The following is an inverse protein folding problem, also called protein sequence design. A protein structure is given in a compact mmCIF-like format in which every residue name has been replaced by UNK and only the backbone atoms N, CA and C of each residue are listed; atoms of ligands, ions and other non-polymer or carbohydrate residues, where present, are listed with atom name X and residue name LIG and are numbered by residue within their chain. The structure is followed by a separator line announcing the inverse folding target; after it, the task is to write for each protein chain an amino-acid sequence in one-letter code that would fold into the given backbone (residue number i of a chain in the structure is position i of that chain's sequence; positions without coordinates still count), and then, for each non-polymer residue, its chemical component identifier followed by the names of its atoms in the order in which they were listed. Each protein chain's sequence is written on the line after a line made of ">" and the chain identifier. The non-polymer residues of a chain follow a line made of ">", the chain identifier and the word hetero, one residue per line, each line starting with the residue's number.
data_IF_601019354922
#
_entry.id   IF_601019354922
#
_cell.length_a   1.000
_cell.length_b   1.000
_cell.length_c   1.000
_cell.angle_alpha   90.00
_cell.angle_beta   90.00
_cell.angle_gamma   90.00
#
_symmetry.space_group_name_H-M   'P 1'
#
loop_
_entity.id
_entity.type
_entity.pdbx_description
1 polymer ?
#
# COMPACT_ATOMS: atom_id res chain seq x y z
N UNK A 1 -19.10 -3.25 24.80
CA UNK A 1 -19.43 -2.86 23.27
C UNK A 1 -20.15 -2.01 23.03
N UNK A 2 -19.61 -1.19 22.49
CA UNK A 2 -19.84 0.35 21.76
C UNK A 2 -20.70 -0.27 20.76
N UNK A 3 -21.76 0.66 20.06
CA UNK A 3 -22.61 0.33 19.18
C UNK A 3 -21.78 1.77 17.83
N UNK A 4 -20.80 0.68 17.00
CA UNK A 4 -20.04 1.42 16.17
C UNK A 4 -20.97 2.14 14.95
N UNK A 5 -21.95 2.08 14.84
CA UNK A 5 -23.14 2.23 13.56
C UNK A 5 -23.65 3.70 14.18
N UNK A 6 -23.70 3.74 15.66
CA UNK A 6 -24.36 4.75 16.52
C UNK A 6 -22.80 5.78 15.97
N UNK A 7 -21.68 5.29 16.91
CA UNK A 7 -19.74 6.13 16.59
C UNK A 7 -20.05 6.94 15.77
N UNK A 8 -20.12 6.04 14.47
CA UNK A 8 -20.09 6.53 13.16
C UNK A 8 -20.97 7.19 12.70
N UNK A 9 -21.84 7.69 13.32
CA UNK A 9 -23.53 8.78 12.88
C UNK A 9 -22.93 10.31 13.92
N UNK A 10 -22.38 9.90 14.74
CA UNK A 10 -22.15 11.15 15.79
C UNK A 10 -20.82 11.94 15.33
N UNK A 11 -19.99 10.73 14.95
CA UNK A 11 -18.51 11.92 14.17
C UNK A 11 -18.91 11.81 13.12
N UNK A 12 -20.02 11.70 12.14
CA UNK A 12 -20.25 12.28 10.71
C UNK A 12 -21.03 13.63 11.54
N UNK A 13 -21.65 14.19 12.61
CA UNK A 13 -22.64 14.93 12.71
C UNK A 13 -21.28 15.88 13.44
N UNK A 14 -20.35 15.87 13.95
CA UNK A 14 -19.54 16.50 14.24
C UNK A 14 -18.33 17.00 13.46
N UNK A 15 -17.93 16.09 12.10
CA UNK A 15 -17.50 16.63 11.14
C UNK A 15 -18.60 17.69 10.11
N UNK A 16 -19.65 17.35 10.15
CA UNK A 16 -20.41 17.96 9.68
C UNK A 16 -20.27 19.64 10.24
N UNK A 17 -19.99 19.60 11.68
CA UNK A 17 -20.05 20.95 12.31
C UNK A 17 -18.95 21.74 11.86
N UNK A 18 -18.05 21.01 11.79
CA UNK A 18 -16.26 21.68 11.56
C UNK A 18 -16.30 21.88 10.06
N UNK A 19 -16.92 21.65 9.13
CA UNK A 19 -16.94 21.69 7.86
C UNK A 19 -17.10 22.90 7.49
N UNK A 20 -18.68 22.90 8.11
CA UNK A 20 -19.53 24.18 7.88
C UNK A 20 -19.18 25.03 9.38
N UNK A 21 -18.70 25.30 10.10
CA UNK A 21 -17.85 25.97 11.31
C UNK A 21 -19.63 26.44 12.25
N UNK A 22 -20.79 25.50 11.87
CA UNK A 22 -21.70 26.05 12.77
C UNK A 22 -22.27 24.66 13.22
N UNK A 23 -22.22 24.88 15.06
CA UNK A 23 -22.23 25.87 15.63
C UNK A 23 -20.14 26.45 15.88
N UNK A 24 -19.93 27.49 15.71
CA UNK A 24 -18.83 27.93 15.40
C UNK A 24 -17.75 27.52 16.93
N UNK A 25 -18.58 27.14 18.07
CA UNK A 25 -18.36 27.25 19.17
C UNK A 25 -17.48 25.22 19.49
N UNK A 26 -17.91 24.49 18.09
CA UNK A 26 -17.08 23.01 18.23
C UNK A 26 -15.80 23.21 17.38
N UNK A 27 -15.77 24.07 16.52
CA UNK A 27 -14.72 24.26 15.96
C UNK A 27 -13.61 25.10 16.64
N UNK A 28 -13.81 25.92 17.44
CA UNK A 28 -12.96 26.33 18.86
C UNK A 28 -12.54 25.37 19.58
N UNK A 29 -13.37 24.74 20.04
CA UNK A 29 -13.15 24.08 21.21
C UNK A 29 -12.02 22.23 20.63
N UNK A 30 -12.17 22.21 19.31
CA UNK A 30 -11.76 21.20 18.43
C UNK A 30 -9.81 21.79 18.28
N UNK A 31 -10.01 22.71 17.50
CA UNK A 31 -8.63 23.73 17.78
C UNK A 31 -8.18 23.55 19.18
N UNK A 32 -8.49 23.81 20.41
CA UNK A 32 -8.02 24.14 21.81
C UNK A 32 -7.60 22.66 22.03
N UNK A 33 -8.60 21.50 21.74
CA UNK A 33 -7.79 19.89 21.87
C UNK A 33 -6.97 19.49 21.17
N UNK A 34 -6.68 20.06 19.53
CA UNK A 34 -5.70 19.85 18.57
C UNK A 34 -4.43 20.66 19.63
N UNK A 35 -4.34 21.87 19.97
CA UNK A 35 -3.10 22.70 20.28
C UNK A 35 -3.10 21.68 21.82
N UNK A 36 -3.91 21.35 22.78
CA UNK A 36 -3.01 20.65 23.84
C UNK A 36 -2.61 19.16 23.58
N UNK A 37 -2.62 18.97 22.34
CA UNK A 37 -2.08 17.58 22.21
C UNK A 37 -3.08 16.00 21.76
N UNK A 38 -3.75 16.46 21.56
CA UNK A 38 -4.85 15.58 21.34
C UNK A 38 -4.83 15.58 19.80
N UNK A 39 -4.93 14.01 19.30
CA UNK A 39 -5.25 13.39 17.47
C UNK A 39 -6.60 14.50 17.58
N UNK A 40 -6.65 14.49 15.87
CA UNK A 40 -7.67 14.66 14.97
C UNK A 40 -8.93 13.46 15.39
N UNK A 41 -8.72 12.03 15.86
CA UNK A 41 -9.84 11.49 16.29
C UNK A 41 -9.99 11.74 17.68
N UNK A 42 -9.52 11.91 18.92
CA UNK A 42 -9.21 11.98 20.10
C UNK A 42 -10.58 12.88 20.49
N UNK A 43 -9.93 14.33 19.59
CA UNK A 43 -10.92 15.66 19.77
C UNK A 43 -12.01 15.34 18.84
N UNK A 44 -12.29 14.54 17.75
CA UNK A 44 -13.45 14.71 17.33
C UNK A 44 -14.58 13.67 18.58
N UNK A 45 -14.08 12.53 19.06
CA UNK A 45 -14.39 11.66 19.64
C UNK A 45 -15.21 12.09 21.27
N UNK A 46 -14.67 13.11 21.75
CA UNK A 46 -14.62 13.82 22.71
C UNK A 46 -15.90 15.20 22.32
N UNK A 47 -15.65 15.68 21.21
CA UNK A 47 -17.15 16.24 21.19
C UNK A 47 -18.03 15.47 20.57
N UNK A 48 -17.86 14.16 20.44
CA UNK A 48 -18.93 13.82 19.85
C UNK A 48 -19.49 12.70 21.05
N UNK A 49 -18.97 12.55 21.90
CA UNK A 49 -19.92 12.54 23.22
C UNK A 49 -20.73 12.96 23.89
N UNK A 50 -20.23 14.50 23.95
CA UNK A 50 -21.19 15.85 24.14
C UNK A 50 -22.06 15.74 23.36
N UNK A 51 -22.21 15.67 21.61
CA UNK A 51 -23.36 15.44 20.89
C UNK A 51 -24.13 14.64 20.98
N UNK A 52 -23.56 13.34 21.58
CA UNK A 52 -23.86 12.01 21.68
C UNK A 52 -25.30 12.82 22.82
N UNK A 53 -25.08 13.36 24.13
CA UNK A 53 -25.53 13.63 25.69
C UNK A 53 -26.34 14.58 24.92
N UNK A 54 -26.00 16.14 24.13
CA UNK A 54 -27.27 16.64 23.76
C UNK A 54 -28.54 15.83 22.85
N UNK A 55 -27.95 14.91 21.80
CA UNK A 55 -29.22 14.32 21.27
C UNK A 55 -29.70 13.38 21.75
N UNK A 56 -29.04 13.28 23.37
CA UNK A 56 -29.59 12.12 24.16
C UNK A 56 -30.90 12.58 25.03
N UNK A 57 -30.57 13.89 25.58
CA UNK A 57 -31.56 14.99 25.89
C UNK A 57 -32.62 16.01 25.04
N UNK A 58 -32.15 16.15 23.96
CA UNK A 58 -33.38 16.52 22.77
C UNK A 58 -34.57 15.58 22.58
N UNK A 59 -33.89 14.63 22.50
CA UNK A 59 -35.28 13.50 22.02
C UNK A 59 -35.89 12.99 23.76
N UNK A 60 -34.77 12.85 24.57
CA UNK A 60 -36.24 12.57 25.92
C UNK A 60 -36.55 13.77 26.41
N UNK A 61 -36.24 14.71 26.18
CA UNK A 61 -36.89 16.21 26.82
C UNK A 61 -38.18 16.32 25.46
N UNK A 62 -38.09 16.60 24.22
CA UNK A 62 -38.38 17.00 23.08
C UNK A 62 -38.11 18.73 23.19
N UNK A 63 -37.35 19.10 23.20
CA UNK A 63 -37.18 19.91 23.32
C UNK A 63 -35.98 20.36 21.94
N UNK A 64 -35.98 21.41 21.13
CA UNK A 64 -34.65 21.96 20.17
C UNK A 64 -33.35 22.36 20.87
N UNK A 65 -32.92 22.60 19.75
CA UNK A 65 -31.19 22.04 20.36
C UNK A 65 -31.03 23.80 20.61
N UNK A 66 -29.89 23.71 21.84
CA UNK A 66 -29.57 24.98 22.41
C UNK A 66 -28.22 25.15 22.15
N UNK A 67 -27.70 26.36 21.11
CA UNK A 67 -26.50 26.26 20.98
C UNK A 67 -25.51 26.83 22.21
N UNK A 68 -25.96 27.59 22.81
CA UNK A 68 -25.46 27.93 24.62
C UNK A 68 -25.04 26.89 25.61
N UNK A 69 -26.10 26.22 26.17
CA UNK A 69 -25.93 25.22 26.38
C UNK A 69 -25.44 23.63 26.02
N UNK A 70 -25.03 23.89 24.53
CA UNK A 70 -24.08 22.99 23.88
C UNK A 70 -22.47 23.33 24.09
N UNK A 71 -22.32 24.87 24.09
CA UNK A 71 -21.23 25.74 23.87
C UNK A 71 -20.41 25.53 25.67
N UNK A 72 -21.61 25.54 26.44
CA UNK A 72 -20.78 25.26 28.25
C UNK A 72 -20.65 23.87 28.25
N UNK A 73 -21.69 22.81 27.62
CA UNK A 73 -20.85 21.87 27.85
C UNK A 73 -19.56 21.20 27.13
N UNK A 74 -19.58 21.73 25.89
CA UNK A 74 -18.55 21.71 25.54
C UNK A 74 -16.85 22.48 26.03
N UNK A 75 -17.23 23.78 26.84
CA UNK A 75 -15.96 24.58 27.27
C UNK A 75 -15.67 23.68 28.76
N UNK A 76 -16.87 22.49 29.54
CA UNK A 76 -16.69 22.12 30.77
C UNK A 76 -16.11 20.85 30.27
N UNK A 77 -16.23 20.05 29.53
CA UNK A 77 -15.44 18.81 28.95
C UNK A 77 -14.03 19.45 28.51
N UNK A 78 -13.48 20.69 27.72
CA UNK A 78 -12.37 21.05 27.36
C UNK A 78 -12.00 21.44 28.81
N UNK A 79 -12.36 21.83 29.64
CA UNK A 79 -11.90 22.12 31.09
C UNK A 79 -11.29 21.01 31.81
N UNK A 80 -12.59 19.96 31.74
CA UNK A 80 -12.32 18.92 32.72
C UNK A 80 -11.00 17.73 31.84
N UNK A 81 -10.88 18.46 29.91
CA UNK A 81 -9.92 17.47 29.25
C UNK A 81 -8.78 18.22 29.52
N UNK A 82 -8.23 19.41 30.11
CA UNK A 82 -7.08 20.07 30.04
C UNK A 82 -6.48 20.34 31.51
N UNK A 83 -7.04 20.22 32.62
CA UNK A 83 -6.71 20.90 33.56
C UNK A 83 -6.46 19.60 35.13
N UNK A 84 -6.35 18.35 34.40
CA UNK A 84 -5.49 17.14 35.28
C UNK A 84 -4.23 16.72 34.22
N UNK A 85 -3.07 16.36 34.59
CA UNK A 85 -2.30 15.87 34.30
C UNK A 85 -2.21 14.27 34.08
N UNK A 86 -3.05 14.03 33.14
CA UNK A 86 -3.77 12.68 32.23
C UNK A 86 -2.82 12.44 31.47
N UNK A 87 -2.86 11.18 30.84
CA UNK A 87 -2.40 11.21 29.98
C UNK A 87 -3.14 11.77 28.57
N UNK A 88 -3.91 11.94 28.86
CA UNK A 88 -5.41 12.65 27.97
C UNK A 88 -6.07 11.71 26.88
N UNK A 89 -4.90 10.29 26.70
CA UNK A 89 -5.60 9.33 25.91
C UNK A 89 -6.63 8.43 25.90
N UNK A 90 -7.68 8.27 24.52
CA UNK A 90 -8.91 7.66 25.59
C UNK A 90 -8.38 6.08 25.30
N UNK A 91 -7.98 5.32 25.82
CA UNK A 91 -7.21 3.77 25.78
C UNK A 91 -8.55 2.75 24.88
N UNK A 92 -7.98 2.78 23.50
CA UNK A 92 -8.74 2.02 22.56
C UNK A 92 -8.59 0.39 22.34
N UNK A 93 -9.17 -0.17 21.85
CA UNK A 93 -8.62 -1.98 21.11
C UNK A 93 -7.26 -1.39 20.37
N UNK A 94 -7.13 -0.81 20.26
CA UNK A 94 -5.65 -0.66 19.41
C UNK A 94 -4.60 -0.31 20.00
N UNK A 95 -4.67 0.35 21.24
CA UNK A 95 -3.40 0.38 22.50
C UNK A 95 -2.97 -0.56 22.87
N UNK A 96 -3.73 -1.62 23.01
CA UNK A 96 -3.80 -3.18 23.68
C UNK A 96 -3.37 -4.06 22.45
N UNK A 97 -3.27 -3.14 20.98
CA UNK A 97 -2.63 -3.83 19.63
C UNK A 97 -1.47 -3.86 19.74
N UNK A 98 -1.10 -2.55 19.77
CA UNK A 98 0.24 -1.44 19.85
C UNK A 98 1.39 -2.26 20.78
N UNK A 99 0.82 -2.34 21.71
CA UNK A 99 1.17 -2.98 23.35
C UNK A 99 1.85 -4.49 22.97
N UNK A 100 0.93 -5.25 22.36
CA UNK A 100 1.57 -6.70 21.53
C UNK A 100 2.12 -6.24 20.64
N UNK A 101 2.04 -5.48 19.63
CA UNK A 101 3.21 -5.67 18.42
C UNK A 101 4.33 -5.09 18.83
N UNK A 102 4.51 -4.18 19.94
CA UNK A 102 5.61 -3.83 20.31
C UNK A 102 6.11 -5.25 21.41
N UNK A 103 5.66 -5.82 21.91
CA UNK A 103 6.33 -7.44 22.78
C UNK A 103 6.48 -8.36 21.59
N UNK A 104 6.15 -8.10 20.41
CA UNK A 104 6.62 -9.26 19.64
C UNK A 104 7.56 -8.84 18.58
N UNK A 105 8.22 -7.34 18.37
CA UNK A 105 9.56 -6.65 18.20
C UNK A 105 10.62 -6.90 19.31
N UNK A 106 10.22 -6.83 20.69
CA UNK A 106 10.83 -6.59 21.57
C UNK A 106 11.42 -8.24 21.66
N UNK A 107 10.62 -9.02 21.40
CA UNK A 107 11.16 -10.63 21.22
C UNK A 107 11.82 -11.30 20.05
N UNK A 108 11.35 -10.94 18.76
CA UNK A 108 12.25 -10.64 17.86
C UNK A 108 13.90 -10.20 18.26
N UNK A 109 14.08 -8.97 18.62
CA UNK A 109 15.11 -8.56 18.67
C UNK A 109 16.15 -9.08 19.82
N UNK A 110 14.89 -10.10 20.59
CA UNK A 110 15.83 -10.97 21.86
C UNK A 110 16.33 -12.49 21.21
N UNK A 111 15.61 -12.40 19.67
CA UNK A 111 15.93 -14.20 19.36
C UNK A 111 15.09 -15.22 19.21
N UNK A 112 13.51 -14.65 20.22
CA UNK A 112 12.50 -15.39 20.52
C UNK A 112 11.41 -15.16 19.58
N UNK A 113 11.74 -15.72 18.63
CA UNK A 113 10.73 -15.77 17.30
C UNK A 113 9.37 -16.34 17.61
N UNK A 114 9.46 -17.51 18.41
CA UNK A 114 7.97 -18.12 18.47
C UNK A 114 7.37 -17.27 19.84
N UNK A 115 7.87 -16.83 20.74
CA UNK A 115 7.47 -15.68 21.54
C UNK A 115 6.67 -14.79 21.11
N UNK A 116 7.27 -14.03 20.02
CA UNK A 116 7.23 -12.79 19.10
C UNK A 116 5.66 -12.56 18.46
N UNK A 117 5.79 -14.49 17.61
CA UNK A 117 4.72 -14.99 17.13
C UNK A 117 3.51 -15.10 17.47
N UNK A 118 3.64 -15.49 18.79
CA UNK A 118 2.98 -15.37 20.24
C UNK A 118 1.78 -13.92 20.06
N UNK A 119 2.81 -13.10 20.62
CA UNK A 119 2.21 -12.04 20.85
C UNK A 119 1.34 -11.41 19.28
N UNK A 120 2.19 -11.44 18.39
CA UNK A 120 1.50 -11.05 16.87
C UNK A 120 0.06 -11.58 16.17
N UNK A 121 -0.17 -13.12 16.90
CA UNK A 121 -1.15 -13.73 16.66
C UNK A 121 -2.60 -12.97 17.38
N UNK A 122 -1.97 -12.71 18.90
CA UNK A 122 -2.72 -12.24 19.80
C UNK A 122 -3.41 -10.72 19.05
N UNK A 123 -2.04 -9.94 18.92
CA UNK A 123 -2.63 -8.40 17.83
C UNK A 123 -3.70 -9.15 16.64
N UNK A 124 -2.94 -10.22 15.98
CA UNK A 124 -4.10 -10.11 14.97
C UNK A 124 -5.45 -10.75 15.32
N UNK A 125 -5.48 -11.04 16.21
CA UNK A 125 -7.24 -11.64 16.99
C UNK A 125 -7.66 -10.09 17.15
N UNK A 126 -6.68 -9.23 17.65
CA UNK A 126 -7.75 -8.33 18.31
C UNK A 126 -8.00 -6.89 16.81
N UNK A 127 -7.21 -7.14 15.79
CA UNK A 127 -6.82 -6.79 14.32
C UNK A 127 -8.24 -6.89 13.96
N UNK A 128 -8.73 -8.37 13.52
CA UNK A 128 -9.85 -8.97 13.09
C UNK A 128 -10.83 -8.91 13.88
N UNK A 129 -10.82 -8.50 15.12
CA UNK A 129 -12.47 -7.96 15.79
C UNK A 129 -12.50 -6.34 15.55
N UNK A 130 -11.45 -5.39 15.46
CA UNK A 130 -11.53 -4.36 14.78
C UNK A 130 -11.93 -3.89 13.65
N UNK A 131 -11.76 -4.77 12.56
CA UNK A 131 -11.62 -5.07 11.01
C UNK A 131 -13.14 -5.27 10.46
N UNK A 132 -13.50 -6.21 11.84
CA UNK A 132 -15.16 -6.50 11.71
C UNK A 132 -15.99 -5.23 11.35
N UNK A 133 -16.08 -4.14 11.69
CA UNK A 133 -16.41 -2.59 12.33
C UNK A 133 -16.34 -1.82 11.03
N UNK A 134 -15.65 -2.08 10.42
CA UNK A 134 -14.50 -1.10 9.22
C UNK A 134 -15.74 -1.62 8.33
N UNK A 135 -15.97 -0.56 7.17
CA UNK A 135 -17.20 -1.03 5.82
C UNK A 135 -15.25 -1.72 4.60
N UNK A 136 -16.23 -2.59 4.21
CA UNK A 136 -15.54 -3.34 3.24
C UNK A 136 -14.39 -2.80 2.14
N UNK A 137 -15.18 -1.26 1.94
CA UNK A 137 -14.43 -0.69 1.05
C UNK A 137 -12.99 0.50 1.57
N UNK A 138 -13.14 0.15 2.72
CA UNK A 138 -11.59 0.78 2.98
C UNK A 138 -10.33 0.59 2.59
N UNK A 139 -9.68 1.70 2.17
CA UNK A 139 -7.93 0.65 1.90
C UNK A 139 -7.21 1.29 3.23
N UNK A 140 -6.16 0.59 3.07
CA UNK A 140 -4.78 0.30 4.25
C UNK A 140 -4.81 1.94 4.58
N UNK A 141 -4.07 2.73 3.78
CA UNK A 141 -4.03 4.13 4.28
C UNK A 141 -5.62 4.57 4.57
N UNK A 142 -6.17 4.62 4.20
CA UNK A 142 -8.10 5.08 4.68
C UNK A 142 -8.22 4.53 5.94
N UNK A 143 -7.73 3.11 6.39
CA UNK A 143 -7.38 2.82 8.00
C UNK A 143 -6.60 3.70 8.44
N UNK A 144 -5.31 3.74 8.41
CA UNK A 144 -4.42 4.70 8.86
C UNK A 144 -4.93 6.33 9.22
N UNK A 145 -5.31 6.52 8.39
CA UNK A 145 -5.53 8.02 8.32
C UNK A 145 -6.73 8.48 9.34
N UNK A 146 -7.42 6.87 9.69
CA UNK A 146 -8.83 7.00 10.30
C UNK A 146 -8.30 7.34 11.67
N UNK A 147 -6.87 6.80 12.00
CA UNK A 147 -6.06 6.42 13.24
C UNK A 147 -5.10 7.72 13.51
N UNK A 148 -5.25 9.09 12.56
CA UNK A 148 -4.47 9.57 12.39
C UNK A 148 -2.74 9.56 12.46
N UNK A 149 -2.46 8.08 11.55
CA UNK A 149 -1.75 7.38 11.47
C UNK A 149 -0.89 7.27 12.69
N UNK A 150 -0.95 6.88 13.88
CA UNK A 150 -0.85 7.00 15.14
C UNK A 150 -0.02 5.27 15.54
N UNK A 151 -0.69 4.45 14.42
CA UNK A 151 -0.17 2.81 14.35
C UNK A 151 0.41 2.67 13.50
N UNK A 152 1.35 2.12 12.93
CA UNK A 152 2.37 1.63 11.75
C UNK A 152 1.56 0.57 11.32
N UNK A 153 0.45 0.57 10.97
CA UNK A 153 -0.22 -0.78 10.61
C UNK A 153 0.00 -1.85 9.58
N UNK A 154 0.56 -0.61 8.90
CA UNK A 154 1.01 -1.47 7.27
C UNK A 154 2.39 -2.24 7.19
N UNK A 155 3.66 -1.42 7.98
CA UNK A 155 4.95 -1.94 8.38
C UNK A 155 4.78 -3.14 9.13
N UNK A 156 3.52 -3.49 10.38
CA UNK A 156 3.46 -4.67 11.01
C UNK A 156 3.09 -5.35 9.99
N UNK A 157 2.04 -5.38 9.09
CA UNK A 157 1.28 -6.21 8.39
C UNK A 157 2.34 -7.00 7.65
N UNK A 158 3.50 -6.47 6.99
CA UNK A 158 4.50 -7.07 6.19
C UNK A 158 4.87 -7.77 6.92
N UNK A 159 5.97 -7.20 8.41
CA UNK A 159 6.62 -7.83 9.24
C UNK A 159 6.04 -9.19 9.30
N UNK A 160 4.82 -9.12 10.06
CA UNK A 160 3.95 -10.38 10.62
C UNK A 160 3.87 -11.24 9.24
N UNK A 161 3.82 -10.85 8.25
CA UNK A 161 3.76 -11.91 6.91
C UNK A 161 5.23 -12.28 7.05
N UNK A 162 6.16 -11.60 6.79
CA UNK A 162 8.09 -12.13 6.50
C UNK A 162 7.74 -13.36 7.78
N UNK A 163 7.63 -12.54 9.04
CA UNK A 163 8.08 -13.51 9.97
C UNK A 163 7.50 -14.66 10.35
N UNK A 164 6.08 -15.13 9.86
CA UNK A 164 5.32 -16.15 9.32
C UNK A 164 6.31 -17.12 8.40
N UNK A 165 6.70 -16.69 7.14
CA UNK A 165 7.46 -17.19 6.50
C UNK A 165 8.76 -17.57 6.57
N UNK A 166 9.56 -16.86 7.65
CA UNK A 166 10.51 -17.26 8.74
C UNK A 166 10.43 -18.38 9.36
N UNK A 167 9.73 -18.77 9.81
CA UNK A 167 9.27 -19.78 10.93
C UNK A 167 8.59 -21.03 10.13
N UNK A 168 8.56 -20.67 8.99
CA UNK A 168 8.25 -22.22 8.01
C UNK A 168 6.72 -22.18 8.12
N UNK A 169 5.96 -21.12 8.69
CA UNK A 169 4.55 -21.16 8.98
C UNK A 169 3.59 -21.34 7.68
N UNK A 170 4.15 -21.85 6.29
CA UNK A 170 3.65 -21.39 5.33
C UNK A 170 2.17 -21.12 5.22
N UNK A 171 1.44 -22.53 5.85
CA UNK A 171 -0.31 -22.63 5.59
C UNK A 171 -0.84 -21.99 6.37
N UNK A 172 -0.11 -20.94 7.65
CA UNK A 172 -0.67 -20.00 8.28
C UNK A 172 -0.41 -17.91 7.53
N UNK A 173 0.61 -18.22 7.03
CA UNK A 173 1.01 -17.25 6.19
C UNK A 173 0.13 -17.06 5.04
N UNK A 174 -0.33 -17.88 3.85
CA UNK A 174 -1.23 -17.84 2.90
C UNK A 174 -2.69 -17.93 3.65
N UNK A 175 -2.73 -18.58 4.80
CA UNK A 175 -4.22 -17.95 4.81
C UNK A 175 -4.03 -16.02 5.79
N UNK A 176 -3.21 -16.18 6.10
CA UNK A 176 -3.38 -14.62 6.74
C UNK A 176 -3.23 -13.53 5.14
N UNK A 177 -2.25 -13.89 4.31
CA UNK A 177 -2.22 -13.14 2.97
C UNK A 177 -3.60 -13.06 2.27
N UNK A 178 -4.04 -13.79 2.27
CA UNK A 178 -5.92 -14.04 1.82
C UNK A 178 -6.49 -13.24 2.56
N UNK A 179 -6.76 -13.43 4.02
CA UNK A 179 -7.53 -12.28 4.61
C UNK A 179 -7.37 -11.05 4.48
N UNK A 180 -6.20 -10.84 4.41
CA UNK A 180 -5.83 -8.86 4.02
C UNK A 180 -5.82 -8.28 2.77
N UNK A 181 -5.84 -9.46 1.59
CA UNK A 181 -6.70 -9.15 0.33
C UNK A 181 -7.47 -9.03 0.27
N UNK A 182 -8.42 -10.02 0.85
CA UNK A 182 -10.09 -9.75 1.10
C UNK A 182 -10.32 -8.45 2.24
N UNK A 183 -10.33 -8.23 2.96
CA UNK A 183 -10.04 -7.14 4.14
C UNK A 183 -9.96 -5.72 3.57
N UNK A 184 -9.00 -5.13 2.37
CA UNK A 184 -9.15 -4.12 1.84
C UNK A 184 -9.34 -4.02 0.58
N UNK A 185 -9.49 -2.23 0.06
CA UNK A 185 -9.42 -2.15 -1.45
C UNK A 185 -7.90 -2.07 -1.63
N UNK A 186 -7.44 -2.39 -2.48
CA UNK A 186 -6.11 -2.30 -3.11
C UNK A 186 -6.01 -1.31 -4.15
N UNK A 187 -7.10 -0.12 -4.56
CA UNK A 187 -6.83 0.45 -5.51
C UNK A 187 -6.06 1.45 -5.20
N UNK A 188 -5.10 1.32 -5.96
CA UNK A 188 -3.93 2.79 -5.99
C UNK A 188 -3.01 2.24 -4.69
N UNK A 189 -2.63 1.12 -4.01
CA UNK A 189 -2.21 0.70 -2.92
C UNK A 189 -1.18 -0.70 -3.69
N UNK A 190 0.15 -0.69 -2.94
CA UNK A 190 0.51 -2.11 -3.39
C UNK A 190 0.36 -3.10 -2.78
N UNK A 191 -0.77 -4.47 -2.95
CA UNK A 191 -0.84 -5.49 -2.49
C UNK A 191 0.04 -6.51 -2.82
N UNK A 192 1.51 -6.47 -3.40
CA UNK A 192 2.33 -7.69 -3.85
C UNK A 192 2.80 -8.03 -2.30
N UNK A 193 3.29 -7.52 -1.62
CA UNK A 193 3.66 -8.13 -0.38
C UNK A 193 2.87 -9.16 -0.39
N UNK A 194 1.50 -9.21 -0.19
CA UNK A 194 1.02 -10.49 0.59
C UNK A 194 0.45 -11.40 -0.41
N UNK A 195 0.46 -11.08 -2.25
CA UNK A 195 0.51 -11.42 -2.67
C UNK A 195 1.94 -12.53 -3.20
N UNK A 196 3.20 -11.84 -3.12
CA UNK A 196 4.16 -12.89 -3.29
C UNK A 196 4.17 -14.02 -2.01
N UNK A 197 3.82 -12.78 -0.72
CA UNK A 197 3.22 -14.16 0.25
C UNK A 197 2.86 -15.73 -0.03
N UNK A 198 1.93 -15.48 -0.44
CA UNK A 198 1.00 -16.46 -1.51
C UNK A 198 1.79 -17.71 -2.18
N UNK A 199 2.10 -16.55 -2.97
CA UNK A 199 3.15 -17.83 -4.50
C UNK A 199 4.21 -18.18 -3.70
N UNK A 200 4.84 -17.71 -3.08
CA UNK A 200 6.37 -18.26 -2.17
C UNK A 200 5.96 -19.05 -1.49
N UNK A 201 4.73 -19.23 -0.11
CA UNK A 201 4.51 -20.18 0.43
C UNK A 201 4.08 -21.68 -0.24
N UNK A 202 3.20 -21.42 -0.90
CA UNK A 202 2.92 -22.73 -2.02
C UNK A 202 4.33 -23.21 -2.66
N UNK A 203 4.79 -22.59 -2.96
CA UNK A 203 6.06 -22.82 -3.81
C UNK A 203 7.16 -23.74 -2.80
N UNK A 204 7.27 -23.07 -1.07
CA UNK A 204 7.81 -23.73 0.12
C UNK A 204 7.00 -24.92 0.38
N UNK A 205 5.75 -25.07 0.92
CA UNK A 205 5.48 -26.38 0.74
C UNK A 205 5.42 -27.40 -0.50
N UNK A 206 6.04 -27.44 -1.48
CA UNK A 206 6.33 -28.58 -2.59
C UNK A 206 5.49 -28.29 -3.41
N UNK A 207 4.57 -27.12 -3.54
CA UNK A 207 3.40 -27.20 -4.64
C UNK A 207 3.55 -26.13 -5.54
N UNK A 208 4.73 -26.76 -6.27
CA UNK A 208 4.93 -25.47 -6.95
C UNK A 208 4.35 -25.26 -8.49
N UNK A 209 3.51 -26.70 -9.24
CA UNK A 209 2.62 -26.27 -10.15
C UNK A 209 1.46 -25.61 -9.85
N UNK A 210 1.00 -25.50 -8.25
CA UNK A 210 0.28 -24.53 -7.75
C UNK A 210 0.31 -22.97 -7.69
N UNK A 211 1.89 -22.98 -7.32
CA UNK A 211 2.72 -21.44 -7.36
C UNK A 211 2.94 -20.73 -8.44
N UNK A 212 2.91 -21.56 -9.35
CA UNK A 212 3.18 -20.73 -10.79
C UNK A 212 1.78 -20.63 -11.68
N UNK A 213 0.92 -21.64 -11.67
CA UNK A 213 -0.30 -21.23 -12.26
C UNK A 213 -0.76 -19.44 -11.29
N UNK A 214 -0.69 -19.43 -10.14
CA UNK A 214 -0.92 -18.48 -9.27
C UNK A 214 -0.29 -17.33 -9.41
N UNK A 215 0.82 -16.85 -9.47
CA UNK A 215 1.99 -15.78 -10.56
C UNK A 215 1.36 -16.10 -11.93
N UNK A 216 1.21 -16.89 -12.87
CA UNK A 216 0.81 -16.71 -14.01
C UNK A 216 -0.48 -16.12 -14.11
N UNK A 217 -1.34 -16.34 -13.50
CA UNK A 217 -2.82 -15.83 -13.41
C UNK A 217 -2.95 -14.40 -13.01
N UNK A 218 -2.17 -14.46 -11.85
CA UNK A 218 -1.89 -12.36 -11.07
C UNK A 218 -1.04 -11.59 -12.30
N UNK A 219 -0.18 -12.17 -12.47
CA UNK A 219 0.21 -11.39 -13.61
C UNK A 219 0.07 -11.86 -15.24
N UNK A 220 -1.07 -12.21 -15.31
CA UNK A 220 -1.83 -12.02 -16.77
C UNK A 220 -2.70 -11.01 -16.51
N UNK A 221 -3.16 -10.26 -15.18
CA UNK A 221 -3.87 -9.27 -14.83
C UNK A 221 -3.22 -8.03 -14.46
N UNK A 222 -2.37 -8.33 -13.76
CA UNK A 222 -1.59 -7.17 -13.59
C UNK A 222 -0.12 -7.42 -14.47
N UNK A 223 -0.16 -7.57 -15.51
CA UNK A 223 1.46 -7.54 -16.14
C UNK A 223 3.04 -6.82 -16.12
N UNK A 224 2.27 -5.70 -15.42
CA UNK A 224 3.41 -4.58 -15.06
C UNK A 224 3.96 -4.41 -13.45
N UNK A 225 3.12 -5.61 -12.80
CA UNK A 225 3.53 -5.58 -11.56
C UNK A 225 5.31 -6.11 -11.10
N UNK A 226 5.59 -5.38 -10.88
CA UNK A 226 7.60 -5.80 -10.51
C UNK A 226 7.98 -6.53 -9.64
N UNK A 227 6.95 -6.30 -8.52
CA UNK A 227 6.96 -6.90 -7.08
C UNK A 227 6.80 -8.95 -7.59
N UNK A 228 6.03 -9.00 -8.18
CA UNK A 228 5.25 -9.91 -8.75
C UNK A 228 6.18 -10.73 -9.40
N UNK A 229 6.54 -9.70 -10.69
CA UNK A 229 7.67 -10.82 -11.82
C UNK A 229 8.83 -10.98 -10.89
N UNK A 230 9.25 -9.99 -9.97
CA UNK A 230 10.49 -10.29 -9.51
C UNK A 230 10.78 -11.97 -8.54
N UNK A 231 9.45 -11.78 -7.47
CA UNK A 231 9.38 -12.85 -6.80
C UNK A 231 8.98 -14.58 -7.85
N UNK A 232 8.44 -14.23 -9.02
CA UNK A 232 8.02 -15.48 -9.42
C UNK A 232 9.16 -15.63 -10.11
N UNK A 233 10.01 -14.98 -10.72
CA UNK A 233 11.46 -15.28 -11.40
C UNK A 233 12.57 -15.62 -10.38
N UNK A 234 12.33 -15.08 -8.84
CA UNK A 234 13.35 -16.20 -7.82
C UNK A 234 12.88 -17.54 -7.85
N UNK A 235 11.60 -17.74 -7.70
CA UNK A 235 11.07 -19.44 -7.35
C UNK A 235 11.19 -20.18 -8.61
N UNK A 236 11.33 -20.12 -10.09
CA UNK A 236 11.83 -20.36 -11.32
C UNK A 236 12.85 -20.72 -11.28
N UNK A 237 13.72 -19.70 -10.85
CA UNK A 237 15.38 -19.91 -10.95
C UNK A 237 15.45 -21.23 -9.89
N UNK A 238 14.84 -20.96 -8.46
CA UNK A 238 15.29 -21.50 -7.85
C UNK A 238 14.77 -23.62 -8.27
N UNK A 239 13.74 -23.36 -8.81
CA UNK A 239 13.56 -24.71 -9.40
C UNK A 239 14.13 -25.08 -10.37
N UNK A 240 14.89 -24.64 -11.03
CA UNK A 240 15.65 -24.85 -11.96
C UNK A 240 15.71 -24.58 -13.45
N UNK A 241 13.86 -23.45 -13.35
CA UNK A 241 13.93 -23.40 -14.65
C UNK A 241 14.41 -21.70 -14.89
N UNK A 242 16.03 -21.70 -15.35
CA UNK A 242 16.68 -20.44 -15.58
C UNK A 242 15.95 -19.83 -16.62
N UNK A 243 15.57 -20.51 -18.14
CA UNK A 243 15.31 -20.01 -18.98
C UNK A 243 14.39 -19.34 -18.98
N UNK A 244 12.92 -20.26 -18.19
CA UNK A 244 11.45 -19.18 -18.31
C UNK A 244 11.75 -18.44 -17.29
N UNK A 245 12.41 -18.50 -16.26
CA UNK A 245 12.68 -16.92 -15.39
C UNK A 245 13.39 -15.78 -15.70
N UNK A 246 13.64 -16.10 -16.87
CA UNK A 246 14.43 -14.94 -17.83
C UNK A 246 13.92 -14.69 -18.99
N UNK A 247 12.84 -15.54 -19.67
CA UNK A 247 11.51 -14.80 -20.04
C UNK A 247 10.79 -14.14 -19.21
N UNK A 248 10.47 -14.15 -18.27
CA UNK A 248 9.20 -13.76 -17.31
C UNK A 248 9.61 -12.31 -17.38
N UNK A 249 11.43 -11.91 -16.58
CA UNK A 249 11.32 -11.09 -16.61
C UNK A 249 11.70 -9.77 -17.83
N UNK A 250 12.54 -10.55 -18.59
CA UNK A 250 12.82 -10.04 -20.25
C UNK A 250 11.25 -9.70 -20.61
N UNK A 251 10.38 -10.43 -20.69
CA UNK A 251 9.16 -10.08 -21.10
C UNK A 251 8.13 -8.31 -20.84
N UNK A 252 8.90 -7.65 -19.52
CA UNK A 252 8.55 -6.83 -18.67
C UNK A 252 9.79 -5.81 -18.86
N UNK A 253 11.04 -5.79 -19.32
CA UNK A 253 12.04 -5.28 -19.15
C UNK A 253 12.71 -5.02 -20.39
N UNK A 254 12.12 -5.71 -21.22
CA UNK A 254 13.17 -5.45 -22.49
C UNK A 254 12.63 -4.40 -23.73
N UNK A 255 13.14 -3.72 -23.98
CA UNK A 255 12.88 -2.41 -24.81
C UNK A 255 12.34 -1.11 -23.68
N UNK A 256 11.91 -1.29 -22.95
CA UNK A 256 11.99 -0.26 -21.47
C UNK A 256 13.05 0.58 -21.21
N UNK A 257 12.55 1.75 -20.52
CA UNK A 257 13.93 2.32 -19.78
C UNK A 257 13.88 1.77 -18.14
N UNK A 258 15.05 1.70 -17.35
CA UNK A 258 15.41 1.73 -16.20
C UNK A 258 15.06 2.77 -15.57
N UNK A 259 14.27 3.17 -14.22
CA UNK A 259 14.09 3.87 -13.57
C UNK A 259 13.80 3.41 -11.95
N UNK A 260 13.05 4.02 -11.11
CA UNK A 260 13.42 4.04 -9.66
C UNK A 260 12.65 2.70 -9.60
N UNK A 261 11.25 2.24 -9.90
CA UNK A 261 10.52 1.50 -9.22
C UNK A 261 10.46 0.07 -10.20
N UNK A 262 11.31 -0.08 -11.16
CA UNK A 262 11.47 -1.02 -11.83
C UNK A 262 13.21 -1.94 -11.89
N UNK A 263 14.25 -0.98 -11.37
CA UNK A 263 15.31 -1.00 -11.05
C UNK A 263 15.65 -2.76 -10.69
N UNK A 264 14.80 -2.99 -9.84
CA UNK A 264 14.92 -4.68 -9.31
C UNK A 264 15.22 -4.84 -10.27
N UNK A 265 14.00 -5.23 -11.13
CA UNK A 265 13.85 -6.31 -12.22
C UNK A 265 14.85 -6.35 -13.15
N UNK A 266 15.75 -4.82 -13.48
CA UNK A 266 16.99 -4.49 -14.27
C UNK A 266 17.82 -5.52 -13.86
N UNK A 267 18.24 -5.15 -12.56
CA UNK A 267 19.17 -6.01 -11.76
C UNK A 267 18.96 -7.85 -11.99
N UNK A 268 17.80 -8.39 -11.88
CA UNK A 268 17.25 -9.32 -12.20
C UNK A 268 17.69 -9.76 -13.69
N UNK A 269 16.98 -8.99 -14.30
CA UNK A 269 16.89 -9.08 -15.72
C UNK A 269 19.03 -9.28 -16.78
N UNK A 270 19.62 -8.35 -15.60
CA UNK A 270 21.33 -8.79 -16.02
C UNK A 270 21.56 -10.27 -15.09
N UNK A 271 21.28 -10.54 -14.35
CA UNK A 271 21.81 -11.60 -13.47
C UNK A 271 21.23 -12.81 -14.52
N UNK A 272 19.78 -12.71 -14.68
CA UNK A 272 19.77 -14.00 -15.67
C UNK A 272 20.28 -13.83 -16.90
N UNK A 273 19.93 -12.89 -17.54
CA UNK A 273 20.80 -13.18 -18.65
C UNK A 273 22.08 -13.82 -19.17
N UNK A 274 23.10 -13.07 -18.03
CA UNK A 274 24.52 -13.75 -17.76
C UNK A 274 24.54 -14.96 -17.82
N UNK A 275 23.49 -15.59 -16.70
CA UNK A 275 23.61 -16.84 -16.15
C UNK A 275 23.09 -18.06 -17.91
N UNK A 276 21.99 -17.51 -18.35
CA UNK A 276 21.75 -18.12 -19.75
C UNK A 276 21.92 -18.01 -20.74
N UNK A 277 23.42 -17.36 -21.16
CA UNK A 277 24.26 -16.93 -21.99
C UNK A 277 24.25 -15.72 -22.93
N UNK A 278 22.99 -15.05 -22.61
CA UNK A 278 22.26 -13.93 -23.58
C UNK A 278 23.50 -12.68 -23.24
N UNK A 279 24.53 -12.54 -23.71
CA UNK A 279 25.72 -11.55 -23.20
C UNK A 279 25.18 -9.97 -23.95
N UNK A 280 24.70 -10.12 -25.00
CA UNK A 280 24.71 -8.93 -25.45
C UNK A 280 23.03 -8.23 -24.79
N UNK A 281 22.37 -8.95 -24.36
CA UNK A 281 21.12 -8.24 -23.25
C UNK A 281 21.48 -8.18 -22.24
N UNK A 282 22.52 -9.15 -21.55
CA UNK A 282 23.36 -8.98 -20.28
C UNK A 282 23.96 -7.33 -20.19
N UNK A 283 24.68 -6.95 -21.77
CA UNK A 283 25.09 -5.86 -21.44
C UNK A 283 24.22 -4.53 -21.76
N UNK A 284 23.40 -4.94 -22.77
CA UNK A 284 22.06 -3.45 -22.50
C UNK A 284 21.63 -3.21 -21.36
N UNK A 285 21.14 -4.23 -20.38
CA UNK A 285 20.72 -4.08 -19.24
C UNK A 285 21.95 -3.37 -18.21
N UNK A 286 23.02 -3.63 -18.20
CA UNK A 286 23.96 -2.99 -17.95
C UNK A 286 24.05 -1.60 -18.21
N UNK A 287 23.94 -1.09 -19.15
CA UNK A 287 24.35 -0.08 -19.45
C UNK A 287 23.00 0.75 -19.29
N UNK A 288 21.93 0.09 -18.74
CA UNK A 288 20.49 1.31 -18.23
C UNK A 288 20.76 0.91 -17.28
N UNK A 289 21.09 0.41 -16.55
CA UNK A 289 21.59 0.36 -14.91
C UNK A 289 22.87 1.16 -15.05
N UNK A 290 23.72 1.53 -15.42
CA UNK A 290 24.63 2.88 -15.29
C UNK A 290 23.83 3.51 -15.96
N UNK A 291 23.10 4.26 -16.66
CA UNK A 291 22.44 5.27 -17.26
C UNK A 291 21.11 6.35 -16.12
N UNK A 292 20.52 4.72 -15.33
CA UNK A 292 20.01 5.31 -14.41
C UNK A 292 20.76 5.94 -13.29
N UNK A 293 21.66 4.99 -12.46
CA UNK A 293 22.65 5.21 -11.55
C UNK A 293 23.81 6.66 -11.26
N UNK A 294 23.86 7.19 -12.68
CA UNK A 294 24.04 8.40 -13.33
C UNK A 294 23.37 9.28 -13.23
N UNK A 295 22.18 8.93 -13.25
CA UNK A 295 20.80 10.29 -13.46
C UNK A 295 20.47 10.48 -12.20
N UNK A 296 20.62 9.45 -10.82
CA UNK A 296 19.98 9.99 -9.62
C UNK A 296 21.56 10.30 -9.01
N UNK A 297 22.90 10.09 -9.10
CA UNK A 297 24.04 10.98 -8.53
C UNK A 297 23.80 12.38 -9.79
N UNK A 298 23.42 12.57 -10.64
CA UNK A 298 23.48 14.08 -10.98
C UNK A 298 22.10 15.04 -10.21
N UNK A 299 21.07 14.16 -9.76
CA UNK A 299 20.11 14.61 -8.83
C UNK A 299 20.73 14.78 -7.83
N UNK A 300 21.08 13.81 -7.28
CA UNK A 300 21.82 14.24 -5.68
C UNK A 300 22.87 15.72 -4.95
N UNK A 301 23.38 15.89 -6.56
CA UNK A 301 24.46 16.61 -6.71
C UNK A 301 23.87 18.20 -6.83
N UNK A 302 22.38 18.66 -7.52
CA UNK A 302 21.88 19.56 -7.77
C UNK A 302 20.85 19.81 -6.93
N UNK A 303 21.33 19.94 -5.86
CA UNK A 303 19.83 20.59 -4.15
C UNK A 303 19.38 21.49 -4.42
N UNK A 304 19.83 23.25 -5.87
CA UNK A 304 19.01 23.69 -5.62
C UNK A 304 18.09 24.04 -6.93
N UNK A 305 17.64 23.05 -8.13
CA UNK A 305 16.71 23.19 -8.76
C UNK A 305 15.91 21.76 -9.08
N UNK A 306 14.66 22.14 -9.25
CA UNK A 306 14.11 21.29 -10.49
C UNK A 306 12.91 20.19 -9.62
N UNK A 307 12.17 20.98 -8.65
CA UNK A 307 10.42 20.48 -8.98
C UNK A 307 9.92 20.04 -10.14
N UNK A 308 9.54 19.20 -10.72
CA UNK A 308 8.54 19.04 -11.67
C UNK A 308 9.16 18.23 -12.88
N UNK A 309 9.78 17.43 -12.63
CA UNK A 309 10.49 16.33 -13.83
C UNK A 309 10.48 14.72 -13.90
N UNK A 310 9.65 14.32 -12.62
CA UNK A 310 9.68 12.94 -12.47
C UNK A 310 7.83 12.06 -12.16
N UNK A 311 7.62 12.70 -12.79
CA UNK A 311 5.81 12.33 -12.67
C UNK A 311 5.38 11.94 -13.90
N UNK A 312 5.89 11.47 -14.87
CA UNK A 312 5.77 11.22 -16.20
C UNK A 312 6.61 10.49 -17.29
N UNK A 313 6.19 9.09 -17.31
CA UNK A 313 6.86 8.86 -18.43
C UNK A 313 7.15 9.62 -20.23
N UNK A 314 8.27 9.58 -20.54
CA UNK A 314 8.50 10.29 -21.44
C UNK A 314 8.48 9.11 -22.65
N UNK A 315 7.21 8.77 -23.40
CA UNK A 315 7.30 7.82 -24.65
C UNK A 315 8.18 8.78 -25.57
N UNK A 316 9.00 6.87 -25.55
CA UNK A 316 10.16 8.10 -26.93
C UNK A 316 9.39 7.93 -27.60
N UNK A 317 9.29 8.55 -29.04
CA UNK A 317 8.84 8.78 -29.78
C UNK A 317 8.46 7.70 -31.00
N UNK A 318 7.64 7.15 -31.43
CA UNK A 318 7.16 5.76 -32.17
C UNK A 318 8.09 6.49 -33.35
N UNK A 319 8.96 5.66 -33.33
CA UNK A 319 9.70 6.07 -34.64
C UNK A 319 9.07 5.33 -35.88
N UNK A 320 7.46 6.00 -36.44
CA UNK A 320 7.07 5.51 -37.32
C UNK A 320 7.59 5.00 -38.57
N UNK A 321 7.54 3.83 -38.63
CA UNK A 321 8.25 3.01 -39.70
C UNK A 321 8.09 3.82 -41.01
N UNK A 322 8.83 4.46 -42.38
CA UNK A 322 8.82 5.34 -43.12
C UNK A 322 7.93 4.80 -43.76
N UNK A 323 6.47 5.48 -44.09
CA UNK A 323 5.43 4.82 -44.67
C UNK A 323 5.55 4.95 -46.05
N UNK A 324 5.46 3.52 -46.21
CA UNK A 324 5.50 3.16 -48.10
C UNK A 324 4.52 3.95 -48.99
N UNK A 325 4.81 4.93 -49.59
CA UNK A 325 4.00 5.81 -50.64
C UNK A 325 3.34 4.35 -51.81
N UNK A 326 2.46 3.91 -52.21
CA UNK A 326 2.04 3.86 -53.41
C UNK A 326 3.15 3.81 -54.96
N UNK A 327 3.97 5.12 -54.60
CA UNK A 327 5.13 5.30 -55.99
C UNK A 327 6.42 4.78 -55.60
N UNK A 328 6.47 4.62 -54.17
CA UNK A 328 7.72 4.74 -53.90
C UNK A 328 8.57 3.42 -54.21
N UNK A 329 9.80 3.39 -54.40
CA UNK A 329 10.52 1.95 -54.73
C UNK A 329 10.36 0.78 -53.62
N UNK A 330 9.62 -0.62 -54.00
CA UNK A 330 9.45 -1.10 -53.58
C UNK A 330 10.08 -2.21 -52.68
N UNK A 331 10.26 -2.26 -50.78
CA UNK A 331 11.46 -2.49 -50.34
C UNK A 331 11.80 -4.03 -50.62
N UNK A 332 10.83 -5.12 -51.56
CA UNK A 332 11.19 -6.70 -51.80
C UNK A 332 12.87 -6.51 -52.73
N UNK A 333 13.27 -5.17 -53.37
CA UNK A 333 14.63 -5.05 -54.02
C UNK A 333 14.00 -5.34 -55.72
N UNK A 334 12.73 -5.36 -55.63
CA UNK A 334 12.76 -5.92 -57.53
C UNK A 334 12.58 -4.51 -58.38
N UNK A 335 13.02 -3.57 -57.64
CA UNK A 335 13.09 -2.31 -58.42
C UNK A 335 11.89 -1.71 -59.24
N UNK A 336 10.86 -2.00 -58.67
CA UNK A 336 9.37 -1.61 -59.46
C UNK A 336 9.01 -0.89 -58.45
N UNK A 337 8.12 -0.12 -58.71
CA UNK A 337 6.70 1.26 -57.54
C UNK A 337 6.11 0.40 -56.52
N UNK A 338 5.95 0.13 -55.77
CA UNK A 338 5.39 -0.65 -54.81
C UNK A 338 4.27 -0.85 -54.73
N UNK A 339 3.26 -0.06 -55.24
CA UNK A 339 1.68 -0.14 -56.12
C UNK A 339 1.68 -1.33 -57.25
N UNK A 340 2.49 -1.82 -58.29
CA UNK A 340 3.00 -2.29 -59.38
C UNK A 340 3.63 -3.63 -58.85
N UNK A 341 3.93 -3.83 -57.42
CA UNK A 341 4.52 -5.44 -56.94
C UNK A 341 3.92 -5.47 -55.80
N UNK A 342 4.65 -5.30 -54.02
CA UNK A 342 4.02 -5.72 -53.16
C UNK A 342 2.80 -5.43 -52.61
N UNK A 343 2.54 -3.73 -53.09
CA UNK A 343 1.27 -3.15 -52.92
C UNK A 343 0.20 -3.53 -54.15
N UNK A 344 0.52 -4.51 -55.35
CA UNK A 344 -0.76 -5.17 -55.78
C UNK A 344 -1.76 -5.73 -55.20
N UNK A 345 -2.99 -5.20 -54.74
CA UNK A 345 -4.11 -5.76 -54.47
C UNK A 345 -5.03 -5.64 -55.88
#
# INVERSE_FOLDING_TARGET
>A
MANLRLKKSILEVVDNQLKANDPPCTKNTYDKLLDAGYSKSEAKDKIGAVVLTEIYDILKKGQAFDEEKYKSSLEEMLRQSIDYEDDHHIRTEWDKWDELVQKGYESFEEQKAAEGLCFWQEAWDIFESVMKQVPETETLYGLMESQDYVYPIDCWLQDYEMELGNAGKYGERIAFCQKILEMFDWQGEDDSCFRCGIGESLFREGKTAEAYEYYENWLMDDSQNVNGTNSFSWILFENGDAEKAYEVVRKVTWGVSCYVDNSILFMRARQLADYVGKENESKWYQQQLDTFENSIKKWEMDEDEIFDEFTAPKQIPVVKEKKIYPNDPCPCGSGKKYKKCCGKQ
#
